data_IF_005699769136
#
_entry.id   IF_005699769136
#
_cell.length_a   1.000
_cell.length_b   1.000
_cell.length_c   1.000
_cell.angle_alpha   90.00
_cell.angle_beta   90.00
_cell.angle_gamma   90.00
#
_symmetry.space_group_name_H-M   'P 1'
#
loop_
_entity.id
_entity.type
_entity.pdbx_description
1 polymer ?
#
# COMPACT_ATOMS: atom_id res chain seq x y z
N UNK A 1 -33.02 21.27 30.25
CA UNK A 1 -32.34 22.19 29.69
C UNK A 1 -30.89 22.67 30.02
N UNK A 2 -29.77 22.98 31.07
CA UNK A 2 -28.92 23.58 31.24
C UNK A 2 -27.91 21.79 30.77
N UNK A 3 -28.42 20.85 31.75
CA UNK A 3 -27.57 19.73 31.51
C UNK A 3 -26.95 19.20 30.06
N UNK A 4 -28.57 19.35 29.22
CA UNK A 4 -28.82 19.12 27.72
C UNK A 4 -27.45 19.71 26.78
N UNK A 5 -27.30 20.68 27.00
CA UNK A 5 -26.64 21.61 26.75
C UNK A 5 -24.77 22.08 27.02
N UNK A 6 -24.72 21.10 28.27
CA UNK A 6 -23.65 20.75 28.68
C UNK A 6 -23.12 19.58 28.32
N UNK A 7 -23.95 18.66 27.96
CA UNK A 7 -23.72 17.16 27.30
C UNK A 7 -23.33 17.25 25.86
N UNK A 8 -23.96 18.20 25.11
CA UNK A 8 -23.80 18.99 23.34
C UNK A 8 -22.68 19.34 23.22
N UNK A 9 -22.08 20.61 24.24
CA UNK A 9 -20.87 20.78 24.50
C UNK A 9 -19.64 19.79 24.37
N UNK A 10 -20.06 19.44 25.88
CA UNK A 10 -18.88 18.54 26.22
C UNK A 10 -18.72 17.42 24.35
N UNK A 11 -19.52 16.83 24.25
CA UNK A 11 -19.66 16.02 22.60
C UNK A 11 -18.94 16.64 21.55
N UNK A 12 -19.22 18.37 21.31
CA UNK A 12 -18.93 18.82 19.88
C UNK A 12 -17.15 18.98 20.43
N UNK A 13 -16.61 19.51 21.99
CA UNK A 13 -15.32 19.24 21.74
C UNK A 13 -14.64 18.01 21.48
N UNK A 14 -15.33 17.28 22.15
CA UNK A 14 -14.48 15.69 21.79
C UNK A 14 -14.61 15.25 20.47
N UNK A 15 -15.84 15.72 20.01
CA UNK A 15 -15.31 15.51 18.19
C UNK A 15 -14.03 16.29 17.39
N UNK A 16 -14.31 17.64 17.54
CA UNK A 16 -13.49 18.60 17.52
C UNK A 16 -11.87 18.10 17.82
N UNK A 17 -11.77 17.38 18.85
CA UNK A 17 -10.16 16.95 18.82
C UNK A 17 -9.82 15.93 18.44
N UNK A 18 -10.73 14.45 18.29
CA UNK A 18 -10.38 13.60 17.28
C UNK A 18 -10.48 14.08 16.01
N UNK A 19 -11.32 15.25 15.26
CA UNK A 19 -10.69 15.43 14.06
C UNK A 19 -9.63 16.14 13.59
N UNK A 20 -8.91 16.81 14.86
CA UNK A 20 -7.76 17.70 15.00
C UNK A 20 -6.81 16.77 14.86
N UNK A 21 -6.91 15.26 15.78
CA UNK A 21 -5.64 14.63 16.07
C UNK A 21 -5.80 13.49 14.66
N UNK A 22 -6.83 13.17 14.06
CA UNK A 22 -7.11 12.58 12.48
C UNK A 22 -6.19 13.66 11.63
N UNK A 23 -6.55 14.93 11.45
CA UNK A 23 -5.96 15.78 10.67
C UNK A 23 -3.92 16.04 10.72
N UNK A 24 -3.77 15.56 11.95
CA UNK A 24 -2.50 15.94 12.31
C UNK A 24 -1.82 14.51 11.69
N UNK A 25 -2.40 13.71 12.06
CA UNK A 25 -2.02 12.35 11.99
C UNK A 25 -2.30 11.91 10.52
N UNK A 26 -3.21 12.45 9.70
CA UNK A 26 -2.91 12.18 8.23
C UNK A 26 -1.97 13.43 7.65
N UNK A 27 -1.44 14.58 8.02
CA UNK A 27 -0.64 15.31 7.59
C UNK A 27 0.86 14.38 7.70
N UNK A 28 1.31 14.22 8.88
CA UNK A 28 2.40 13.70 8.98
C UNK A 28 2.63 12.24 7.92
N UNK A 29 1.89 11.31 8.00
CA UNK A 29 2.11 9.88 7.53
C UNK A 29 1.73 10.04 6.07
N UNK A 30 0.56 10.59 5.97
CA UNK A 30 -0.29 10.54 4.20
C UNK A 30 1.09 11.01 2.97
N UNK A 31 2.21 11.90 2.95
CA UNK A 31 2.90 12.27 2.53
C UNK A 31 4.31 11.39 1.63
N UNK A 32 4.75 10.65 3.34
CA UNK A 32 5.68 9.42 3.34
C UNK A 32 5.25 8.29 2.83
N UNK A 33 3.79 8.46 2.88
CA UNK A 33 3.61 6.42 2.42
C UNK A 33 3.50 6.37 1.40
N UNK A 34 2.79 8.34 0.57
CA UNK A 34 2.58 7.69 -0.64
C UNK A 34 3.99 7.98 -1.75
N UNK A 35 4.76 8.80 -1.48
CA UNK A 35 5.91 8.74 -1.85
C UNK A 35 6.96 7.10 -2.13
N UNK A 36 6.64 6.46 -0.90
CA UNK A 36 7.36 5.41 -0.63
C UNK A 36 6.29 4.39 -1.88
N UNK A 37 4.77 4.29 -1.98
CA UNK A 37 4.13 3.63 -2.66
C UNK A 37 4.00 3.93 -4.00
N UNK A 38 4.35 5.51 -4.26
CA UNK A 38 4.70 5.32 -5.85
C UNK A 38 6.09 5.00 -6.00
N UNK A 39 7.08 5.13 -5.67
CA UNK A 39 8.56 4.59 -6.18
C UNK A 39 8.24 2.41 -5.96
N UNK A 40 7.68 2.53 -5.12
CA UNK A 40 7.49 0.75 -5.16
C UNK A 40 6.04 0.95 -6.38
N UNK A 41 5.14 1.27 -6.43
CA UNK A 41 4.40 1.12 -7.23
C UNK A 41 5.36 1.52 -9.21
N UNK A 42 6.14 2.29 -9.12
CA UNK A 42 6.91 2.63 -10.53
C UNK A 42 7.55 1.21 -10.45
N UNK A 43 8.37 0.77 -9.78
CA UNK A 43 8.68 -0.51 -9.30
C UNK A 43 8.42 -1.74 -10.26
N UNK A 44 7.01 -2.03 -9.19
CA UNK A 44 6.61 -3.49 -9.76
C UNK A 44 5.63 -3.33 -11.33
N UNK A 45 5.60 -2.00 -11.48
CA UNK A 45 4.91 -1.44 -12.80
C UNK A 45 6.07 -1.62 -14.25
N UNK A 46 7.45 -1.62 -13.72
CA UNK A 46 8.30 -1.49 -14.91
C UNK A 46 8.79 0.17 -15.77
N UNK A 47 7.88 0.53 -14.27
CA UNK A 47 8.36 2.45 -15.21
C UNK A 47 6.76 3.19 -15.68
N UNK A 48 5.80 2.38 -15.81
CA UNK A 48 4.60 2.46 -16.30
C UNK A 48 3.55 3.71 -15.41
N UNK A 49 3.55 3.20 -14.19
CA UNK A 49 2.91 4.30 -13.40
C UNK A 49 4.20 5.23 -12.32
N UNK A 50 4.31 6.54 -13.10
CA UNK A 50 5.27 7.32 -12.04
C UNK A 50 4.99 7.82 -11.00
N UNK A 51 3.26 8.53 -11.04
CA UNK A 51 2.72 9.32 -10.35
C UNK A 51 1.47 8.56 -9.32
N UNK A 52 1.61 8.81 -8.18
CA UNK A 52 0.81 8.51 -7.08
C UNK A 52 0.66 9.40 -6.23
N UNK A 53 -1.25 9.83 -6.08
CA UNK A 53 -1.94 10.77 -5.39
C UNK A 53 -2.92 10.03 -4.23
N UNK A 54 -2.52 10.07 -3.40
CA UNK A 54 -3.22 10.26 -1.99
C UNK A 54 -4.65 11.43 -1.90
N UNK A 55 -5.70 11.01 -1.86
CA UNK A 55 -6.71 12.52 -1.17
C UNK A 55 -6.70 12.54 0.05
N UNK A 56 -7.34 13.16 1.08
CA UNK A 56 -8.21 12.68 2.19
C UNK A 56 -8.88 12.15 2.45
N UNK A 57 -9.72 11.77 1.91
CA UNK A 57 -10.86 10.92 2.22
C UNK A 57 -9.98 9.53 1.61
N UNK A 58 -8.50 9.50 1.68
CA UNK A 58 -7.49 7.88 1.16
C UNK A 58 -8.34 7.51 -0.20
N UNK A 59 -8.83 8.60 -1.01
CA UNK A 59 -8.76 7.59 -2.47
C UNK A 59 -7.30 7.99 -2.93
N UNK A 60 -7.09 6.61 -4.07
CA UNK A 60 -5.86 6.78 -4.66
C UNK A 60 -6.31 6.99 -6.22
N UNK A 61 -5.66 7.99 -6.78
CA UNK A 61 -5.19 8.27 -8.06
C UNK A 61 -4.11 7.91 -8.60
N UNK A 62 -3.71 7.44 -9.89
CA UNK A 62 -2.42 7.11 -10.51
C UNK A 62 -2.29 7.60 -11.98
N UNK A 63 -1.13 8.16 -12.45
CA UNK A 63 -0.78 8.49 -13.10
C UNK A 63 0.36 7.78 -14.02
N UNK A 64 -0.14 7.00 -15.71
CA UNK A 64 0.96 6.57 -16.13
C UNK A 64 1.87 7.95 -16.76
N UNK A 65 3.37 7.07 -17.00
CA UNK A 65 4.47 7.72 -18.06
C UNK A 65 4.03 8.82 -19.03
N UNK A 66 3.96 10.21 -19.08
CA UNK A 66 3.42 10.52 -19.95
C UNK A 66 2.05 11.15 -20.06
N UNK A 67 1.48 10.59 -19.23
CA UNK A 67 0.09 11.29 -19.11
C UNK A 67 -0.46 12.17 -18.46
N UNK A 68 -0.60 13.67 -18.75
CA UNK A 68 -1.49 14.83 -17.98
C UNK A 68 -2.06 14.55 -16.36
N UNK A 69 -2.99 13.38 -17.19
CA UNK A 69 -3.96 13.14 -15.71
C UNK A 69 -3.70 12.41 -15.14
N UNK A 70 -4.31 12.70 -13.85
CA UNK A 70 -3.91 11.32 -12.72
C UNK A 70 -5.55 10.39 -12.75
N UNK A 71 -5.62 9.06 -12.53
CA UNK A 71 -7.11 8.39 -13.30
C UNK A 71 -7.05 7.85 -11.74
N UNK A 72 -8.67 7.61 -10.80
CA UNK A 72 -8.83 6.85 -10.03
C UNK A 72 -8.88 5.36 -10.50
N UNK A 73 -8.28 4.47 -9.42
CA UNK A 73 -7.66 3.50 -9.77
C UNK A 73 -8.55 2.67 -9.89
N UNK A 74 -10.09 3.05 -9.71
CA UNK A 74 -11.41 1.66 -9.91
C UNK A 74 -11.50 1.65 -11.33
N UNK A 75 -10.56 2.56 -11.91
CA UNK A 75 -11.01 2.08 -13.33
C UNK A 75 -9.95 1.66 -14.33
N UNK A 76 -9.23 0.77 -13.53
CA UNK A 76 -8.01 0.44 -14.50
C UNK A 76 -7.90 -1.20 -13.97
N UNK A 77 -7.65 -1.74 -14.87
CA UNK A 77 -7.64 -3.51 -14.85
C UNK A 77 -7.21 -4.06 -13.50
N UNK A 78 -7.82 -4.93 -13.39
CA UNK A 78 -7.56 -6.02 -11.73
C UNK A 78 -6.02 -6.17 -11.61
N UNK A 79 -5.71 -6.43 -11.76
CA UNK A 79 -3.81 -6.49 -11.41
C UNK A 79 -3.29 -5.46 -11.31
N UNK A 80 -3.63 -4.05 -12.08
CA UNK A 80 -3.05 -2.84 -11.65
C UNK A 80 -3.51 -2.55 -10.03
N UNK A 81 -4.65 -2.97 -9.81
CA UNK A 81 -5.22 -2.30 -8.54
C UNK A 81 -4.14 -3.02 -7.26
N UNK A 82 -4.28 -4.82 -7.96
CA UNK A 82 -3.31 -5.69 -6.60
C UNK A 82 -2.04 -4.91 -6.56
N UNK A 83 -1.20 -4.78 -7.72
CA UNK A 83 0.24 -3.85 -7.54
C UNK A 83 0.37 -2.80 -6.43
N UNK A 84 -0.83 -1.80 -7.06
CA UNK A 84 -1.16 -0.95 -5.64
C UNK A 84 -1.39 -0.71 -4.41
N UNK A 85 -2.45 -2.31 -4.31
CA UNK A 85 -2.68 -2.54 -2.79
C UNK A 85 -1.04 -3.10 -2.37
N UNK A 86 -0.43 -3.93 -3.24
CA UNK A 86 0.77 -4.17 -2.43
C UNK A 86 1.71 -3.09 -2.33
N UNK A 87 2.42 -1.82 -3.03
CA UNK A 87 3.47 -0.86 -2.89
C UNK A 87 2.66 0.01 -1.61
N UNK A 88 1.41 0.00 -1.67
CA UNK A 88 0.92 0.58 -0.42
C UNK A 88 0.71 0.25 0.63
N UNK A 89 0.85 -1.02 0.93
CA UNK A 89 0.72 -2.19 1.63
C UNK A 89 2.13 -2.21 2.60
N UNK A 90 3.44 -2.50 1.43
CA UNK A 90 4.37 -2.15 1.80
C UNK A 90 5.07 -1.16 2.05
N UNK A 91 4.71 0.35 1.80
CA UNK A 91 4.86 2.11 2.15
C UNK A 91 4.46 1.64 3.68
N UNK A 92 2.73 1.22 3.66
CA UNK A 92 3.07 1.55 4.93
C UNK A 92 3.75 0.85 6.42
N UNK A 93 3.97 -0.65 5.61
CA UNK A 93 4.50 -1.65 6.80
C UNK A 93 6.15 -1.44 6.79
N UNK A 94 6.79 -0.31 6.07
CA UNK A 94 7.97 0.47 6.36
C UNK A 94 8.29 1.39 6.93
N UNK A 95 7.36 2.40 6.88
CA UNK A 95 6.51 3.47 7.61
C UNK A 95 6.75 2.93 9.10
N UNK A 96 5.20 1.94 9.44
CA UNK A 96 5.11 2.23 10.64
C UNK A 96 5.86 1.09 12.02
N UNK A 97 6.37 0.12 11.27
CA UNK A 97 7.14 -1.29 11.68
C UNK A 97 8.51 -1.93 10.71
N UNK A 98 9.46 -1.13 10.69
CA UNK A 98 10.46 -1.53 9.55
C UNK A 98 11.00 -2.81 10.08
N UNK A 99 11.22 -3.15 11.10
CA UNK A 99 11.97 -4.23 11.59
C UNK A 99 11.26 -5.60 11.84
N UNK A 100 9.84 -5.65 11.96
CA UNK A 100 9.10 -7.11 12.01
C UNK A 100 8.70 -7.49 10.58
N UNK A 101 9.12 -8.85 10.78
CA UNK A 101 8.84 -9.90 9.63
C UNK A 101 7.65 -9.57 8.56
N UNK A 102 7.48 -9.51 7.28
CA UNK A 102 6.78 -9.51 6.73
C UNK A 102 5.54 -10.73 6.15
N UNK A 103 4.73 -10.75 6.46
CA UNK A 103 3.84 -12.37 6.05
C UNK A 103 2.96 -12.14 4.75
N UNK A 104 2.94 -12.16 3.57
CA UNK A 104 2.64 -11.95 2.74
C UNK A 104 1.64 -13.35 2.13
N UNK A 105 0.24 -13.27 2.95
CA UNK A 105 -0.81 -14.78 2.56
C UNK A 105 -1.31 -14.78 1.19
N UNK A 106 -1.45 -15.65 0.04
CA UNK A 106 -1.64 -15.38 -1.55
C UNK A 106 -1.47 -13.97 -1.77
N UNK A 107 -0.83 -13.50 -1.82
CA UNK A 107 -1.02 -11.65 -1.67
C UNK A 107 -0.39 -11.32 -3.39
N UNK A 108 -0.01 -12.19 -4.30
CA UNK A 108 0.58 -12.16 -5.29
C UNK A 108 -0.41 -12.96 -6.56
N UNK A 109 -1.61 -13.65 -6.03
CA UNK A 109 -1.96 -14.80 -6.85
C UNK A 109 -2.59 -14.26 -8.24
N UNK A 110 -2.66 -13.21 -8.56
CA UNK A 110 -3.78 -12.59 -9.55
C UNK A 110 -2.69 -12.06 -10.36
N UNK A 111 -1.22 -12.14 -10.11
CA UNK A 111 -0.33 -11.40 -11.09
C UNK A 111 0.05 -12.82 -11.63
N UNK A 112 -0.03 -11.99 -13.36
CA UNK A 112 0.80 -12.85 -14.10
C UNK A 112 2.23 -12.51 -14.53
N UNK A 113 2.89 -13.45 -15.03
CA UNK A 113 4.15 -14.00 -14.95
C UNK A 113 5.28 -12.96 -14.86
N UNK A 114 5.14 -11.91 -15.49
CA UNK A 114 5.87 -10.48 -15.86
C UNK A 114 5.87 -9.64 -14.52
N UNK A 115 4.54 -9.28 -14.10
CA UNK A 115 3.97 -8.78 -12.96
C UNK A 115 4.63 -9.52 -11.46
N UNK A 116 4.30 -10.70 -11.44
CA UNK A 116 4.72 -11.60 -10.38
C UNK A 116 6.98 -11.55 -10.07
N UNK A 117 7.22 -11.67 -11.45
CA UNK A 117 8.89 -11.49 -11.77
C UNK A 117 9.08 -9.81 -11.27
N UNK A 118 8.65 -9.36 -11.21
CA UNK A 118 8.45 -7.75 -10.77
C UNK A 118 8.34 -7.42 -9.84
N UNK A 119 7.69 -8.16 -8.60
CA UNK A 119 6.94 -8.42 -7.75
C UNK A 119 8.25 -9.36 -6.89
N UNK A 120 8.53 -10.45 -6.97
CA UNK A 120 10.02 -11.45 -6.14
C UNK A 120 11.09 -10.26 -6.30
N UNK A 121 11.45 -9.81 -7.30
CA UNK A 121 12.82 -9.53 -7.22
C UNK A 121 12.41 -8.18 -6.76
N UNK A 122 11.36 -7.40 -5.77
CA UNK A 122 11.40 -6.16 -5.36
C UNK A 122 11.18 -6.64 -4.19
N UNK A 123 10.61 -7.52 -3.60
CA UNK A 123 10.36 -8.37 -2.16
C UNK A 123 12.06 -9.43 -2.10
N UNK A 124 12.46 -9.46 -2.66
CA UNK A 124 14.09 -9.97 -2.50
C UNK A 124 14.88 -9.03 -1.99
N UNK A 125 14.37 -7.71 -2.13
CA UNK A 125 15.71 -6.02 -2.08
C UNK A 125 14.97 -6.16 -0.64
N UNK A 126 14.08 -6.68 0.09
CA UNK A 126 13.43 -5.93 1.29
C UNK A 126 14.50 -5.86 2.31
N UNK A 127 14.99 -5.20 3.27
CA UNK A 127 16.15 -5.92 4.32
C UNK A 127 15.26 -6.75 5.21
N UNK A 128 14.40 -6.74 5.27
CA UNK A 128 13.78 -8.18 6.75
C UNK A 128 13.10 -9.40 6.21
N UNK A 129 13.18 -10.38 6.79
CA UNK A 129 12.26 -11.45 6.58
C UNK A 129 10.89 -11.31 6.09
N UNK A 130 10.86 -12.01 5.15
CA UNK A 130 9.43 -12.34 4.43
C UNK A 130 9.14 -13.71 4.24
N UNK A 131 7.94 -13.77 4.77
CA UNK A 131 7.12 -15.30 5.17
C UNK A 131 5.98 -15.05 3.81
N UNK A 132 6.10 -15.95 2.59
CA UNK A 132 5.19 -15.78 1.46
C UNK A 132 4.93 -17.15 1.25
N UNK A 133 3.16 -16.72 1.73
CA UNK A 133 2.61 -18.26 1.53
C UNK A 133 1.66 -18.03 0.33
N UNK A 134 1.96 -19.27 -0.40
CA UNK A 134 0.82 -19.33 -1.95
C UNK A 134 0.67 -20.99 -1.51
N UNK A 135 -0.54 -20.84 -2.73
CA UNK A 135 -0.99 -21.95 -3.23
C UNK A 135 0.01 -22.43 -4.63
N UNK A 136 0.49 -21.67 -5.03
CA UNK A 136 1.07 -22.24 -6.20
C UNK A 136 2.05 -22.17 -6.43
N UNK A 137 2.70 -23.01 -7.57
CA UNK A 137 4.47 -23.13 -8.01
C UNK A 137 5.22 -22.33 -8.45
N UNK A 138 4.23 -21.36 -9.01
CA UNK A 138 5.13 -20.40 -9.70
C UNK A 138 5.71 -19.40 -9.46
N UNK A 139 5.94 -19.25 -8.21
CA UNK A 139 6.47 -18.18 -6.78
C UNK A 139 7.87 -18.84 -6.67
N UNK A 140 7.48 -20.10 -6.65
CA UNK A 140 8.78 -21.17 -5.88
C UNK A 140 10.02 -21.00 -7.45
N UNK A 141 9.39 -21.33 -8.60
CA UNK A 141 10.07 -21.30 -9.68
C UNK A 141 11.00 -19.84 -9.71
N UNK A 142 10.21 -18.75 -9.77
CA UNK A 142 11.31 -17.37 -9.99
C UNK A 142 11.76 -16.94 -9.04
N UNK A 143 11.63 -17.81 -7.75
CA UNK A 143 12.86 -17.19 -6.70
C UNK A 143 13.95 -18.42 -6.87
N UNK A 144 15.08 -17.52 -6.29
CA UNK A 144 16.43 -18.23 -6.38
C UNK A 144 16.91 -19.15 -5.39
N UNK A 145 17.31 -20.27 -5.33
CA UNK A 145 17.90 -20.88 -4.06
C UNK A 145 18.10 -20.67 -2.65
N UNK A 146 17.99 -18.58 -2.47
CA UNK A 146 17.96 -18.47 -1.39
C UNK A 146 16.91 -17.94 -0.95
N UNK A 147 15.80 -18.05 -1.42
CA UNK A 147 14.30 -17.66 -0.56
C UNK A 147 13.44 -18.87 -0.44
N UNK A 148 12.81 -18.75 0.82
CA UNK A 148 12.06 -20.24 1.48
C UNK A 148 10.62 -19.96 0.83
N UNK A 149 9.74 -20.27 0.21
CA UNK A 149 8.49 -20.25 0.23
C UNK A 149 7.46 -21.43 0.72
N UNK A 150 6.80 -20.80 1.87
CA UNK A 150 5.75 -21.94 2.33
C UNK A 150 4.46 -22.24 1.41
N UNK A 151 4.50 -23.48 1.57
CA UNK A 151 3.13 -23.97 1.17
C UNK A 151 2.16 -24.18 1.83
N UNK A 152 0.77 -23.82 1.74
CA UNK A 152 -0.58 -24.36 2.34
C UNK A 152 -0.90 -25.17 2.05
#
# INVERSE_FOLDING_TARGET
MARLETYQTALGYGLAALDKAQRELQSRFAPRITAEAQDILKKLTGGRYDRLLLDRDLSLSAGAAGEDTLHPLVWRSDGTGDQLYLALRLAVSRALIPEAPLVLDDALNRFDDARLAAALALLETEPRQILLFTCQDREARLLNACCHVIRE
#
